data_IF_293417404859
#
_entry.id   IF_293417404859
#
_cell.length_a   1.000
_cell.length_b   1.000
_cell.length_c   1.000
_cell.angle_alpha   90.00
_cell.angle_beta   90.00
_cell.angle_gamma   90.00
#
_symmetry.space_group_name_H-M   'P 1'
#
loop_
_entity.id
_entity.type
_entity.pdbx_description
1 polymer ?
#
# COMPACT_ATOMS: atom_id res chain seq x y z
N UNK A 1 40.12 -25.43 36.55
CA UNK A 1 39.32 -26.06 35.14
C UNK A 1 37.95 -25.32 35.50
N UNK A 2 38.22 -24.12 34.65
CA UNK A 2 36.37 -23.68 34.49
C UNK A 2 36.32 -23.85 32.97
N UNK A 3 35.22 -24.22 32.96
CA UNK A 3 34.14 -24.48 31.80
C UNK A 3 33.66 -23.45 31.46
N UNK A 4 33.49 -22.29 30.78
CA UNK A 4 32.69 -21.39 30.10
C UNK A 4 31.33 -22.11 29.16
N UNK A 5 30.40 -22.03 28.81
CA UNK A 5 29.45 -22.33 28.23
C UNK A 5 29.24 -21.04 26.90
N UNK A 6 29.91 -21.38 25.89
CA UNK A 6 29.68 -20.20 25.19
C UNK A 6 28.28 -20.13 24.13
N UNK A 7 27.55 -19.95 25.22
CA UNK A 7 26.46 -19.55 24.48
C UNK A 7 26.14 -18.82 22.91
N UNK A 8 26.01 -19.74 22.01
CA UNK A 8 25.70 -19.36 20.77
C UNK A 8 24.55 -18.02 20.57
N UNK A 9 25.00 -17.05 19.93
CA UNK A 9 24.06 -16.24 20.09
C UNK A 9 22.72 -16.85 19.34
N UNK A 10 21.53 -17.11 19.69
CA UNK A 10 20.09 -17.34 19.04
C UNK A 10 20.13 -16.82 18.02
N UNK A 11 20.10 -17.66 16.66
CA UNK A 11 20.16 -17.18 15.51
C UNK A 11 18.32 -16.42 15.61
N UNK A 12 18.65 -15.17 15.96
CA UNK A 12 16.56 -14.61 15.68
C UNK A 12 16.93 -14.28 13.90
N UNK A 13 15.46 -15.05 14.16
CA UNK A 13 14.83 -15.16 12.77
C UNK A 13 14.75 -13.50 12.31
N UNK A 14 15.06 -13.36 11.69
CA UNK A 14 14.75 -11.58 11.43
C UNK A 14 13.53 -11.88 10.52
N UNK A 15 12.34 -11.79 11.10
CA UNK A 15 10.93 -11.31 10.40
C UNK A 15 11.26 -11.78 9.04
N UNK A 16 10.36 -12.49 8.59
CA UNK A 16 9.99 -12.39 6.91
C UNK A 16 9.09 -11.56 6.97
N UNK A 17 9.78 -10.16 6.45
CA UNK A 17 8.30 -8.95 5.79
C UNK A 17 8.46 -7.88 7.18
N UNK A 18 9.39 -6.95 6.54
CA UNK A 18 8.97 -5.58 7.19
C UNK A 18 9.53 -4.50 6.05
N UNK A 19 9.66 -4.84 5.02
CA UNK A 19 10.27 -4.16 4.22
C UNK A 19 8.64 -3.74 2.57
N UNK A 20 7.98 -3.53 3.49
CA UNK A 20 6.46 -3.13 3.03
C UNK A 20 6.47 -1.56 3.09
N UNK A 21 6.71 -1.20 1.95
CA UNK A 21 6.65 0.39 1.65
C UNK A 21 4.85 0.68 1.67
N UNK A 22 4.62 1.44 2.74
CA UNK A 22 3.29 1.61 2.49
C UNK A 22 2.26 2.14 1.12
N UNK A 23 2.68 2.73 0.08
CA UNK A 23 2.22 2.97 -1.38
C UNK A 23 2.27 2.36 -1.83
N UNK A 24 3.30 0.96 -2.48
CA UNK A 24 3.38 -0.04 -3.44
C UNK A 24 3.46 -0.99 -2.47
N UNK A 25 3.10 -2.64 -2.37
CA UNK A 25 3.23 -3.26 -1.38
C UNK A 25 4.13 -4.30 -2.21
N UNK A 26 4.08 -4.42 -3.86
CA UNK A 26 4.26 -5.07 -4.47
C UNK A 26 5.83 -4.69 -4.75
N UNK A 27 6.93 -3.84 -4.54
CA UNK A 27 7.74 -3.49 -5.01
C UNK A 27 8.51 -3.99 -4.45
N UNK A 28 9.75 -5.05 -6.22
CA UNK A 28 10.57 -5.56 -5.88
C UNK A 28 11.55 -5.04 -5.97
N UNK A 29 11.94 -3.91 -6.09
CA UNK A 29 13.57 -3.09 -6.18
C UNK A 29 13.58 -1.68 -5.17
N UNK A 30 14.16 -1.39 -4.55
CA UNK A 30 14.71 -0.17 -4.29
C UNK A 30 15.11 1.08 -4.93
N UNK A 31 14.77 1.59 -4.99
CA UNK A 31 15.31 3.25 -5.58
C UNK A 31 16.47 3.96 -4.83
N UNK A 32 17.75 4.32 -5.06
CA UNK A 32 18.69 5.28 -4.64
C UNK A 32 18.13 6.83 -5.01
N UNK A 33 17.80 7.52 -4.13
CA UNK A 33 17.73 9.35 -4.48
C UNK A 33 18.97 9.57 -4.71
N UNK A 34 18.99 10.59 -6.12
CA UNK A 34 20.27 10.70 -6.18
C UNK A 34 20.53 12.02 -5.28
N UNK A 35 19.33 12.82 -4.54
CA UNK A 35 20.19 13.75 -3.70
C UNK A 35 20.15 13.60 -2.28
N UNK A 36 19.62 12.67 -2.02
CA UNK A 36 20.06 12.56 -0.57
C UNK A 36 20.93 10.49 -0.36
N UNK A 37 21.29 10.26 -1.39
CA UNK A 37 21.58 9.21 -1.13
C UNK A 37 21.01 7.71 -0.45
N UNK A 38 20.05 8.04 0.29
CA UNK A 38 18.84 6.89 0.87
C UNK A 38 18.26 5.91 -0.10
N UNK A 39 17.82 5.10 0.26
CA UNK A 39 17.20 3.92 -0.42
C UNK A 39 15.39 4.10 0.06
N UNK A 40 14.75 3.76 -1.51
CA UNK A 40 13.39 3.94 -0.97
C UNK A 40 12.44 3.05 -2.28
N UNK A 41 11.54 2.73 -2.21
CA UNK A 41 10.47 1.80 -2.78
C UNK A 41 9.82 2.52 -3.60
N UNK A 42 9.27 4.00 -3.59
CA UNK A 42 8.71 4.66 -4.55
C UNK A 42 8.78 6.26 -3.86
N UNK A 43 8.78 7.23 -4.84
CA UNK A 43 8.81 8.33 -4.54
C UNK A 43 7.87 9.31 -3.89
N UNK A 44 6.77 8.45 -3.36
CA UNK A 44 6.50 9.18 -1.96
C UNK A 44 6.36 8.79 -0.78
N UNK A 45 6.96 7.68 -0.67
CA UNK A 45 8.43 6.79 0.49
C UNK A 45 9.35 8.27 1.04
N UNK A 46 10.12 8.53 -0.61
CA UNK A 46 11.43 9.93 0.18
C UNK A 46 10.33 11.21 0.52
N UNK A 47 9.39 11.52 -0.24
CA UNK A 47 8.39 12.27 0.35
C UNK A 47 8.14 12.97 1.71
N UNK A 48 7.44 11.37 2.22
CA UNK A 48 6.86 11.40 3.81
C UNK A 48 8.11 11.84 4.39
N UNK A 49 9.50 10.94 3.78
CA UNK A 49 10.82 10.98 4.93
C UNK A 49 11.73 12.14 4.89
N UNK A 50 11.51 13.17 4.30
CA UNK A 50 12.36 13.99 3.42
C UNK A 50 11.95 15.17 2.79
N UNK A 51 12.13 16.41 3.88
CA UNK A 51 11.73 17.78 3.57
C UNK A 51 11.80 18.72 1.96
N UNK A 52 12.09 17.70 1.28
CA UNK A 52 12.73 18.05 -0.21
C UNK A 52 12.38 17.46 -1.19
N UNK A 53 11.99 18.14 -2.58
CA UNK A 53 11.77 17.37 -3.42
C UNK A 53 12.67 16.27 -4.44
N UNK A 54 12.24 15.22 -4.93
CA UNK A 54 13.10 14.14 -5.32
C UNK A 54 13.85 14.72 -6.55
N UNK A 55 15.09 15.11 -7.20
CA UNK A 55 15.95 15.53 -7.71
C UNK A 55 15.96 13.97 -9.26
N UNK A 56 15.36 14.88 -10.60
CA UNK A 56 15.90 14.04 -11.18
C UNK A 56 17.04 13.55 -11.96
N UNK A 57 17.14 12.04 -12.33
CA UNK A 57 18.54 11.92 -12.84
C UNK A 57 18.55 11.15 -14.01
N UNK A 58 19.20 11.12 -14.67
CA UNK A 58 19.13 10.09 -16.01
C UNK A 58 19.98 8.66 -15.60
N UNK A 59 21.09 8.57 -14.57
CA UNK A 59 21.67 7.38 -14.09
C UNK A 59 20.78 7.24 -13.05
N UNK A 60 19.72 6.09 -13.10
CA UNK A 60 19.18 5.32 -11.94
C UNK A 60 19.91 3.98 -11.21
N UNK A 61 19.83 4.13 -9.89
CA UNK A 61 20.90 2.60 -9.45
C UNK A 61 19.38 2.13 -8.38
N UNK A 62 19.00 0.85 -9.17
CA UNK A 62 18.64 -0.11 -7.99
C UNK A 62 19.06 -0.82 -7.00
N UNK A 63 18.24 -1.69 -6.48
CA UNK A 63 18.71 -2.37 -5.57
C UNK A 63 17.65 -3.59 -5.82
N UNK A 64 18.26 -4.78 -6.18
CA UNK A 64 16.97 -5.83 -6.78
C UNK A 64 16.78 -6.81 -5.02
N UNK A 65 15.50 -6.75 -4.80
CA UNK A 65 15.25 -7.38 -2.94
C UNK A 65 15.33 -8.65 -3.29
N UNK A 66 15.38 -9.46 -4.22
CA UNK A 66 15.59 -10.71 -4.47
C UNK A 66 16.52 -11.31 -4.34
N UNK A 67 17.87 -10.59 -5.12
CA UNK A 67 18.87 -11.12 -4.73
C UNK A 67 19.84 -10.16 -4.43
N UNK A 68 19.82 -9.30 -3.78
CA UNK A 68 19.79 -8.02 -2.86
C UNK A 68 21.31 -7.19 -3.88
N UNK A 69 21.90 -7.43 -5.20
CA UNK A 69 22.77 -6.74 -5.89
C UNK A 69 22.04 -5.51 -6.51
N UNK A 70 22.75 -4.72 -6.23
CA UNK A 70 22.92 -3.25 -6.73
C UNK A 70 22.93 -2.93 -8.63
N UNK A 71 22.35 -2.41 -8.90
CA UNK A 71 22.87 -2.13 -10.58
C UNK A 71 22.57 -0.84 -11.06
N UNK A 72 22.38 0.02 -11.99
CA UNK A 72 22.36 0.36 -12.59
C UNK A 72 21.55 0.44 -13.87
N UNK A 73 20.75 1.36 -14.03
CA UNK A 73 19.92 1.30 -15.91
C UNK A 73 20.02 3.13 -16.47
N UNK A 74 20.21 3.63 -17.09
CA UNK A 74 20.25 4.71 -18.03
C UNK A 74 18.49 5.05 -18.09
N UNK A 75 17.82 5.92 -17.37
CA UNK A 75 16.29 6.25 -18.23
C UNK A 75 16.22 6.75 -19.16
N UNK A 76 16.93 7.13 -20.03
CA UNK A 76 17.39 7.72 -21.39
C UNK A 76 16.33 6.98 -22.37
N UNK A 77 17.39 5.27 -22.33
CA UNK A 77 16.42 4.18 -23.36
C UNK A 77 16.43 3.44 -22.73
N UNK A 78 14.53 2.98 -22.31
CA UNK A 78 13.85 2.09 -21.60
C UNK A 78 13.72 1.08 -22.97
N UNK A 79 14.32 -0.14 -22.66
CA UNK A 79 14.33 -0.91 -23.94
C UNK A 79 13.62 -2.09 -22.60
N UNK A 80 12.85 -2.88 -23.53
CA UNK A 80 12.35 -4.37 -22.93
C UNK A 80 12.95 -4.83 -22.01
N UNK A 81 14.78 -5.42 -22.74
CA UNK A 81 15.75 -5.96 -21.81
C UNK A 81 15.99 -5.24 -20.28
N UNK A 82 15.50 -3.99 -19.91
CA UNK A 82 15.37 -3.10 -19.05
C UNK A 82 14.48 -3.78 -17.78
N UNK A 83 13.55 -4.27 -18.08
CA UNK A 83 12.20 -4.53 -17.06
C UNK A 83 12.78 -5.57 -16.06
N UNK A 84 13.95 -6.58 -16.20
CA UNK A 84 14.74 -7.36 -15.45
C UNK A 84 15.98 -6.98 -14.51
N UNK A 85 16.55 -7.55 -14.18
CA UNK A 85 17.15 -7.60 -12.53
C UNK A 85 18.52 -8.71 -13.80
N UNK A 86 19.35 -7.96 -13.91
CA UNK A 86 20.69 -8.37 -14.62
C UNK A 86 21.33 -9.13 -14.23
N UNK A 87 21.13 -9.96 -13.39
CA UNK A 87 21.53 -10.78 -12.22
C UNK A 87 20.60 -12.17 -11.40
N UNK A 88 19.32 -11.73 -11.78
CA UNK A 88 18.56 -13.28 -11.47
C UNK A 88 17.53 -12.97 -12.29
N UNK A 89 16.89 -12.28 -12.99
CA UNK A 89 16.32 -12.18 -14.28
C UNK A 89 14.63 -11.73 -13.30
N UNK A 90 14.84 -11.20 -12.08
CA UNK A 90 13.61 -10.39 -11.76
C UNK A 90 13.27 -9.89 -12.18
N UNK A 91 12.20 -9.65 -13.03
CA UNK A 91 10.87 -8.41 -13.42
C UNK A 91 10.78 -7.36 -12.79
N UNK A 92 10.87 -6.44 -12.64
CA UNK A 92 10.43 -5.43 -11.57
C UNK A 92 9.64 -4.13 -12.25
N UNK A 93 9.31 -4.43 -13.41
CA UNK A 93 8.15 -3.08 -14.16
C UNK A 93 7.07 -3.77 -14.16
N UNK A 94 6.09 -3.75 -12.75
CA UNK A 94 5.40 -4.71 -12.58
C UNK A 94 3.93 -3.28 -12.17
N UNK A 95 2.98 -3.66 -12.68
CA UNK A 95 1.88 -3.36 -12.00
C UNK A 95 1.81 -2.60 -10.66
N UNK A 96 1.46 -1.24 -10.24
CA UNK A 96 1.52 -1.13 -8.70
C UNK A 96 0.39 -1.61 -7.83
N UNK A 97 0.67 -2.46 -6.97
CA UNK A 97 -0.45 -2.69 -5.94
C UNK A 97 -0.41 -1.56 -5.27
N UNK A 98 -1.93 -1.10 -5.18
CA UNK A 98 -1.78 -0.07 -3.89
C UNK A 98 -2.80 -0.41 -3.17
N UNK A 99 -2.38 0.10 -1.75
CA UNK A 99 -3.22 -0.45 -0.57
C UNK A 99 -4.19 -0.11 -1.06
N UNK A 100 -5.75 -1.02 -0.86
CA UNK A 100 -7.36 -0.09 -1.17
C UNK A 100 -7.72 0.17 0.16
N UNK A 101 -8.38 0.91 0.69
CA UNK A 101 -8.64 1.25 1.54
C UNK A 101 -10.32 0.15 1.80
N UNK A 102 -10.47 -1.00 2.23
CA UNK A 102 -11.69 -1.49 2.21
C UNK A 102 -12.24 -0.85 3.83
N UNK A 103 -13.41 -0.43 3.90
CA UNK A 103 -13.85 0.07 5.05
C UNK A 103 -14.91 -1.68 5.45
N UNK A 104 -14.22 -2.49 6.34
CA UNK A 104 -14.58 -3.96 6.75
C UNK A 104 -15.64 -3.48 7.50
N UNK A 105 -17.05 -2.96 7.35
CA UNK A 105 -17.81 -3.45 8.74
C UNK A 105 -17.86 -4.43 9.37
N UNK A 106 -16.91 -4.33 10.55
CA UNK A 106 -17.18 -5.43 11.80
C UNK A 106 -18.77 -5.37 12.27
N UNK A 107 -19.58 -5.68 11.69
CA UNK A 107 -21.17 -6.48 12.20
C UNK A 107 -20.79 -7.43 13.16
N UNK A 108 -20.86 -6.43 14.76
CA UNK A 108 -20.18 -7.36 15.55
C UNK A 108 -21.75 -8.14 16.08
N UNK A 109 -22.02 -9.40 16.93
CA UNK A 109 -23.07 -10.30 16.53
C UNK A 109 -24.14 -9.88 16.39
N UNK A 110 -25.08 -10.42 15.25
CA UNK A 110 -26.74 -10.12 15.29
C UNK A 110 -27.75 -10.06 16.52
N UNK A 111 -27.10 -11.09 17.54
CA UNK A 111 -28.32 -10.45 18.44
C UNK A 111 -27.83 -9.26 19.34
N UNK A 112 -26.74 -8.28 19.56
CA UNK A 112 -26.44 -7.70 19.81
C UNK A 112 -26.78 -6.07 19.04
N UNK A 113 -26.50 -6.09 17.87
CA UNK A 113 -26.62 -4.78 17.21
C UNK A 113 -27.91 -5.52 15.51
N UNK A 114 -29.49 -5.26 16.32
CA UNK A 114 -30.33 -5.32 15.36
C UNK A 114 -30.43 -4.27 14.15
N UNK A 115 -29.63 -3.02 14.22
CA UNK A 115 -29.55 -2.44 13.20
C UNK A 115 -29.39 -2.43 11.80
N UNK A 116 -28.37 -3.50 12.12
CA UNK A 116 -28.28 -3.70 10.44
C UNK A 116 -29.20 -4.68 9.80
N UNK A 117 -29.43 -5.70 10.54
CA UNK A 117 -30.77 -6.62 9.89
C UNK A 117 -31.83 -6.28 9.87
N UNK A 118 -32.05 -6.08 8.07
CA UNK A 118 -33.73 -5.87 7.47
C UNK A 118 -34.73 -6.93 7.55
N UNK A 119 -35.65 -6.85 8.49
CA UNK A 119 -36.95 -7.54 8.87
C UNK A 119 -37.43 -6.77 6.96
N UNK A 120 -37.75 -7.91 6.50
CA UNK A 120 -39.23 -8.12 5.62
C UNK A 120 -39.75 -8.21 5.39
N UNK A 121 -40.64 -8.49 6.92
CA UNK A 121 -41.95 -8.78 7.28
C UNK A 121 -42.67 -7.28 7.43
N UNK A 122 -41.88 -6.07 7.94
CA UNK A 122 -42.46 -4.65 8.45
C UNK A 122 -42.42 -4.04 7.33
N UNK A 123 -43.75 -3.84 7.13
CA UNK A 123 -43.98 -2.76 5.79
C UNK A 123 -43.40 -0.94 6.17
N UNK A 124 -42.48 -0.61 4.84
CA UNK A 124 -41.33 0.79 5.60
C UNK A 124 -42.42 1.88 6.18
N UNK A 125 -42.36 1.90 7.31
CA UNK A 125 -43.30 2.93 7.70
C UNK A 125 -43.49 4.22 6.78
N UNK A 126 -44.70 4.97 6.23
CA UNK A 126 -44.50 5.84 5.43
C UNK A 126 -43.80 7.39 5.81
N UNK A 127 -42.68 7.09 5.30
CA UNK A 127 -41.40 8.17 5.93
C UNK A 127 -40.04 7.44 6.13
N UNK A 128 -40.12 5.76 5.22
CA UNK A 128 -38.77 5.63 5.50
C UNK A 128 -38.41 4.68 3.85
N UNK A 129 -39.42 5.05 3.25
CA UNK A 129 -38.26 5.19 2.21
C UNK A 129 -37.15 6.12 1.84
N UNK A 130 -36.15 5.66 1.45
CA UNK A 130 -34.46 6.32 1.49
C UNK A 130 -34.91 7.69 0.82
N UNK A 131 -35.17 9.00 1.25
CA UNK A 131 -35.40 10.41 0.71
C UNK A 131 -34.18 10.43 0.41
N UNK A 132 -33.80 10.34 -1.34
CA UNK A 132 -33.24 10.83 -2.20
C UNK A 132 -33.35 12.05 -2.07
N UNK A 133 -32.45 12.98 -2.46
CA UNK A 133 -32.31 14.40 -2.67
C UNK A 133 -32.98 14.99 -3.51
N UNK A 134 -33.95 14.24 -4.41
CA UNK A 134 -34.41 14.47 -5.39
C UNK A 134 -36.15 14.18 -5.10
N UNK A 135 -36.59 14.13 -3.68
CA UNK A 135 -37.72 13.59 -3.66
C UNK A 135 -38.64 15.14 -3.24
N UNK A 136 -39.13 16.06 -3.77
CA UNK A 136 -39.28 16.99 -3.70
C UNK A 136 -40.61 16.64 -2.88
N UNK A 137 -40.60 17.70 -1.36
CA UNK A 137 -41.44 17.22 -0.44
C UNK A 137 -42.91 17.96 -0.53
N UNK A 138 -43.78 17.34 -0.47
CA UNK A 138 -45.43 17.26 -0.67
C UNK A 138 -45.54 18.57 0.11
N UNK A 139 -45.04 18.81 0.78
CA UNK A 139 -45.49 20.86 1.42
C UNK A 139 -44.88 21.97 0.75
N UNK A 140 -44.41 21.95 -0.56
CA UNK A 140 -44.19 22.83 -1.18
C UNK A 140 -45.02 23.59 -2.06
N UNK A 141 -46.44 23.01 -1.89
CA UNK A 141 -47.21 23.48 -2.46
C UNK A 141 -48.89 24.61 -1.64
N UNK A 142 -47.98 24.89 -0.62
CA UNK A 142 -48.98 25.26 0.36
C UNK A 142 -48.36 27.05 1.37
N UNK A 143 -47.92 27.09 -0.07
CA UNK A 143 -47.63 28.87 -0.70
C UNK A 143 -48.40 29.57 -0.76
N UNK A 144 -50.06 29.87 -0.82
CA UNK A 144 -50.69 30.46 -1.53
C UNK A 144 -51.66 31.27 -0.31
#
# INVERSE_FOLDING_TARGET
MWYVPFSAPTSQLLPPDSFTSKHILNAQVAIRSPCCKKWFDCAECHHESESHPLLPSIEMTFACKKCRKCFRKDAQEFEEADEYCPHCDNHFVLEAVVPKPALRVEGEDARVDARMLKDERVKPQPGQELRTIFDADKEAGRLG
#
